data_IF_739632384989
#
_entry.id   IF_739632384989
#
_cell.length_a   1.000
_cell.length_b   1.000
_cell.length_c   1.000
_cell.angle_alpha   90.00
_cell.angle_beta   90.00
_cell.angle_gamma   90.00
#
_symmetry.space_group_name_H-M   'P 1'
#
loop_
_entity.id
_entity.type
_entity.pdbx_description
1 polymer ?
#
# COMPACT_ATOMS: atom_id res chain seq x y z
N UNK A 1 -3.87 -3.87 22.37
CA UNK A 1 -4.13 -3.48 21.28
C UNK A 1 -3.59 -2.21 21.70
N UNK A 2 -4.61 -1.71 23.24
CA UNK A 2 -4.15 -0.24 23.56
C UNK A 2 -2.30 -0.35 23.83
N UNK A 3 -1.99 -1.18 24.27
CA UNK A 3 -0.78 -1.23 24.91
C UNK A 3 0.55 -0.79 23.42
N UNK A 4 -0.14 -1.42 22.65
CA UNK A 4 0.85 -0.73 21.33
C UNK A 4 0.70 0.17 20.65
N UNK A 5 -0.49 1.15 21.26
CA UNK A 5 -0.83 2.58 21.02
C UNK A 5 0.36 3.18 21.73
N UNK A 6 -0.02 2.90 22.88
CA UNK A 6 0.28 3.55 24.30
C UNK A 6 2.06 3.54 24.04
N UNK A 7 2.42 2.65 23.50
CA UNK A 7 4.14 2.32 23.34
C UNK A 7 4.57 3.58 22.07
N UNK A 8 3.72 3.47 20.98
CA UNK A 8 3.72 4.12 19.87
C UNK A 8 3.59 5.94 20.48
N UNK A 9 2.69 6.31 20.79
CA UNK A 9 2.63 7.03 20.78
C UNK A 9 3.71 7.72 21.98
N UNK A 10 3.73 7.26 23.21
CA UNK A 10 5.13 7.70 24.07
C UNK A 10 6.53 7.62 24.01
N UNK A 11 6.90 6.55 22.87
CA UNK A 11 8.38 6.40 22.74
C UNK A 11 8.51 7.46 21.26
N UNK A 12 7.70 7.18 20.29
CA UNK A 12 7.82 8.12 18.58
C UNK A 12 7.05 9.22 18.33
N UNK A 13 6.88 9.94 19.38
CA UNK A 13 6.69 11.89 19.52
C UNK A 13 5.50 11.54 18.01
N UNK A 14 4.33 10.73 17.91
CA UNK A 14 4.03 10.30 16.64
C UNK A 14 2.30 10.60 16.91
N UNK A 15 1.44 11.13 16.29
CA UNK A 15 0.37 10.95 15.93
C UNK A 15 -0.31 10.16 15.31
N UNK A 16 -1.36 9.29 16.29
CA UNK A 16 -2.24 8.25 15.18
C UNK A 16 -3.57 8.27 14.90
N UNK A 17 -3.26 8.61 14.06
CA UNK A 17 -4.78 8.39 13.10
C UNK A 17 -5.56 6.94 12.53
N UNK A 18 -6.62 7.16 13.09
CA UNK A 18 -7.93 6.05 12.91
C UNK A 18 -8.50 6.32 11.64
N UNK A 19 -8.12 4.99 11.31
CA UNK A 19 -9.10 4.91 9.59
C UNK A 19 -10.16 3.78 9.68
N UNK A 20 -11.09 4.84 9.46
CA UNK A 20 -13.08 3.87 9.39
C UNK A 20 -12.57 3.00 8.37
N UNK A 21 -13.36 1.74 8.61
CA UNK A 21 -13.90 0.51 7.71
C UNK A 21 -14.42 1.23 6.49
N UNK A 22 -14.12 0.63 5.45
CA UNK A 22 -14.44 1.23 3.84
C UNK A 22 -13.25 2.53 3.24
N UNK A 23 -12.87 3.18 4.23
CA UNK A 23 -11.78 4.21 3.78
C UNK A 23 -10.71 3.96 3.51
N UNK A 24 -10.28 3.00 3.12
CA UNK A 24 -8.95 1.65 3.09
C UNK A 24 -8.47 2.52 1.73
N UNK A 25 -9.42 2.38 0.92
CA UNK A 25 -8.98 3.08 -0.91
C UNK A 25 -9.26 3.59 -1.44
N UNK A 26 -9.14 4.80 0.18
CA UNK A 26 -9.42 6.88 -0.30
C UNK A 26 -8.26 7.05 0.09
N UNK A 27 -8.15 6.90 1.43
CA UNK A 27 -6.93 7.49 2.31
C UNK A 27 -5.48 6.58 2.50
N UNK A 28 -5.30 5.50 2.46
CA UNK A 28 -4.06 4.58 2.53
C UNK A 28 -3.61 4.82 1.51
N UNK A 29 -2.29 5.68 1.78
CA UNK A 29 -1.10 5.63 0.57
C UNK A 29 -0.96 4.04 0.02
N UNK A 30 -0.43 3.28 0.69
CA UNK A 30 -0.25 2.09 0.54
C UNK A 30 -1.51 1.52 -0.26
N UNK A 31 -2.64 1.26 -0.20
CA UNK A 31 -3.48 -0.13 -0.73
C UNK A 31 -3.90 1.07 -1.89
N UNK A 32 -3.95 2.76 -2.22
CA UNK A 32 -4.54 3.08 -3.40
C UNK A 32 -3.18 2.83 -4.36
N UNK A 33 -1.73 3.51 -3.78
CA UNK A 33 -1.01 3.87 -5.24
C UNK A 33 0.00 3.03 -5.45
N UNK A 34 0.57 2.51 -4.18
CA UNK A 34 1.66 1.47 -4.59
C UNK A 34 1.41 -0.43 -4.44
N UNK A 35 0.71 -0.33 -3.66
CA UNK A 35 0.22 -2.34 -3.49
C UNK A 35 -0.08 -2.96 -4.81
N UNK A 36 -0.71 -2.62 -5.78
CA UNK A 36 -0.92 -2.73 -6.73
C UNK A 36 0.13 -3.29 -7.54
N UNK A 37 1.26 -1.95 -8.41
CA UNK A 37 2.36 -2.50 -8.62
C UNK A 37 3.28 -3.28 -7.81
N UNK A 38 3.78 -3.37 -6.63
CA UNK A 38 4.38 -3.97 -5.89
C UNK A 38 3.93 -5.32 -5.83
N UNK A 39 2.27 -5.69 -5.89
CA UNK A 39 2.33 -7.26 -5.87
C UNK A 39 2.34 -7.68 -7.15
N UNK A 40 1.99 -6.81 -7.94
CA UNK A 40 2.60 -7.35 -9.69
C UNK A 40 3.92 -7.71 -9.85
N UNK A 41 5.08 -7.16 -9.37
CA UNK A 41 6.33 -7.15 -9.74
C UNK A 41 6.52 -8.57 -8.26
N UNK A 42 6.13 -8.13 -7.34
CA UNK A 42 6.03 -10.19 -6.14
C UNK A 42 5.43 -11.52 -7.20
N UNK A 43 4.42 -11.02 -7.78
CA UNK A 43 3.65 -12.22 -9.01
C UNK A 43 4.84 -12.41 -10.03
N UNK A 44 5.15 -11.66 -10.39
CA UNK A 44 6.45 -11.68 -11.71
C UNK A 44 7.84 -12.55 -11.29
N UNK A 45 8.13 -11.80 -9.52
CA UNK A 45 9.49 -13.01 -9.70
C UNK A 45 8.75 -14.01 -9.09
N UNK A 46 7.57 -14.35 -8.66
CA UNK A 46 7.09 -15.94 -8.26
C UNK A 46 6.70 -16.71 -9.65
N UNK A 47 6.68 -15.98 -10.64
CA UNK A 47 6.00 -16.99 -12.14
C UNK A 47 7.00 -16.85 -13.05
N UNK A 48 8.14 -16.44 -12.80
CA UNK A 48 9.82 -16.70 -12.95
C UNK A 48 10.41 -17.79 -12.21
N UNK A 49 10.28 -17.61 -11.23
CA UNK A 49 10.55 -19.20 -9.67
C UNK A 49 10.35 -20.14 -10.04
N UNK A 50 8.62 -20.20 -11.00
CA UNK A 50 7.74 -21.17 -11.20
C UNK A 50 8.40 -21.95 -12.45
N UNK A 51 9.29 -21.21 -12.98
CA UNK A 51 9.45 -21.34 -14.57
C UNK A 51 10.80 -21.73 -15.04
N UNK A 52 12.03 -21.35 -13.61
CA UNK A 52 13.18 -21.73 -13.30
C UNK A 52 13.15 -22.72 -12.46
N UNK A 53 13.96 -24.16 -13.30
CA UNK A 53 14.51 -25.61 -12.68
C UNK A 53 14.82 -25.79 -11.30
N UNK A 54 14.74 -24.46 -10.49
CA UNK A 54 15.32 -24.64 -9.45
C UNK A 54 14.53 -25.13 -8.39
N UNK A 55 13.07 -26.49 -8.60
CA UNK A 55 12.16 -26.62 -7.31
C UNK A 55 12.40 -28.36 -7.22
N UNK A 56 12.22 -28.17 -6.22
CA UNK A 56 11.65 -29.74 -5.31
C UNK A 56 11.01 -30.09 -5.55
N UNK A 57 10.37 -31.32 -5.44
CA UNK A 57 9.01 -32.11 -5.85
C UNK A 57 9.11 -32.99 -4.40
N UNK A 58 7.47 -33.32 -4.02
CA UNK A 58 7.52 -34.20 -2.94
C UNK A 58 7.63 -35.60 -3.92
N UNK A 59 7.76 -36.51 -2.94
CA UNK A 59 7.50 -37.71 -3.76
C UNK A 59 6.67 -38.10 -4.81
N UNK A 60 5.40 -37.22 -4.56
CA UNK A 60 4.00 -37.22 -4.92
C UNK A 60 4.28 -36.91 -6.28
N UNK A 61 5.00 -36.02 -7.05
CA UNK A 61 5.30 -34.88 -7.24
C UNK A 61 4.67 -33.36 -7.70
N UNK A 62 4.57 -33.47 -6.36
CA UNK A 62 4.09 -31.83 -6.26
C UNK A 62 5.22 -30.81 -5.95
N UNK A 63 4.98 -29.87 -6.57
CA UNK A 63 6.61 -28.23 -6.61
C UNK A 63 6.12 -28.27 -5.08
N UNK A 64 7.01 -27.95 -4.22
CA UNK A 64 6.96 -27.46 -2.98
C UNK A 64 6.98 -26.31 -3.09
N UNK A 65 6.62 -25.42 -1.45
CA UNK A 65 6.12 -24.28 -1.79
C UNK A 65 8.01 -23.35 -1.79
N UNK A 66 8.38 -22.12 -2.06
CA UNK A 66 9.22 -21.50 -2.11
C UNK A 66 10.00 -21.51 -1.07
N UNK A 67 10.97 -21.29 -0.49
CA UNK A 67 11.81 -21.05 1.04
C UNK A 67 11.36 -19.36 1.47
N UNK A 68 11.02 -19.57 2.93
CA UNK A 68 11.17 -18.15 3.52
C UNK A 68 12.22 -17.12 3.15
N UNK A 69 13.47 -17.24 2.54
CA UNK A 69 14.56 -16.38 2.36
C UNK A 69 13.98 -16.18 0.80
N UNK A 70 13.87 -17.05 -0.29
CA UNK A 70 13.50 -16.60 -1.57
C UNK A 70 12.31 -15.86 -1.40
N UNK A 71 11.11 -15.69 -0.64
CA UNK A 71 9.55 -15.03 -0.50
C UNK A 71 10.76 -13.85 -0.18
N UNK A 72 11.30 -13.44 0.78
CA UNK A 72 11.94 -12.30 1.61
C UNK A 72 13.05 -11.73 0.50
N UNK A 73 13.25 -12.38 -0.42
CA UNK A 73 14.61 -11.60 -1.40
C UNK A 73 13.42 -11.08 -2.61
N UNK A 74 12.53 -11.87 -2.85
CA UNK A 74 11.21 -11.14 -3.99
C UNK A 74 10.29 -10.10 -3.20
N UNK A 75 10.04 -9.94 -2.08
CA UNK A 75 9.51 -8.81 -1.00
C UNK A 75 10.37 -7.52 -1.38
N UNK A 76 11.79 -7.77 -1.39
CA UNK A 76 12.85 -6.84 -1.10
C UNK A 76 12.77 -6.28 -2.48
N UNK A 77 13.31 -7.25 -4.02
CA UNK A 77 13.16 -6.67 -5.07
C UNK A 77 12.14 -6.34 -5.45
N UNK A 78 11.15 -6.60 -5.19
CA UNK A 78 9.33 -5.88 -5.79
C UNK A 78 9.19 -4.64 -5.26
N UNK A 79 9.69 -4.29 -3.98
CA UNK A 79 9.70 -2.83 -3.12
C UNK A 79 10.87 -2.27 -3.79
N UNK A 80 11.83 -2.63 -4.28
CA UNK A 80 12.99 -1.59 -5.07
C UNK A 80 12.40 -1.64 -6.44
N UNK A 81 11.17 -2.02 -7.29
CA UNK A 81 10.81 -1.99 -8.35
C UNK A 81 10.07 -1.11 -8.32
N UNK A 82 9.02 -0.76 -6.83
CA UNK A 82 8.57 0.46 -6.81
C UNK A 82 9.18 1.91 -7.22
N UNK A 83 8.80 2.32 -8.19
CA UNK A 83 9.46 4.20 -8.23
C UNK A 83 9.16 5.00 -6.97
N UNK A 84 10.15 5.58 -6.62
CA UNK A 84 10.43 5.95 -4.82
C UNK A 84 8.92 7.31 -5.10
N UNK A 85 8.75 7.89 -6.65
CA UNK A 85 7.74 8.82 -6.63
C UNK A 85 6.58 8.77 -6.43
N UNK A 86 5.90 7.41 -6.62
CA UNK A 86 5.09 6.77 -6.80
C UNK A 86 4.86 6.79 -5.00
N UNK A 87 5.81 6.55 -4.30
CA UNK A 87 5.24 6.81 -2.79
C UNK A 87 5.37 7.73 -2.24
N UNK A 88 6.21 8.33 -2.84
CA UNK A 88 5.95 10.21 -2.53
C UNK A 88 4.87 10.84 -2.59
N UNK A 89 4.02 10.49 -3.98
CA UNK A 89 3.20 11.18 -4.85
C UNK A 89 1.71 10.67 -4.16
N UNK A 90 2.00 8.97 -3.34
CA UNK A 90 0.76 8.59 -2.66
C UNK A 90 0.28 9.67 -1.51
N UNK A 91 1.08 9.82 -0.83
CA UNK A 91 0.70 10.93 0.25
C UNK A 91 -0.22 12.45 0.22
N UNK A 92 0.21 12.63 -1.08
CA UNK A 92 -0.68 13.75 -1.71
C UNK A 92 -1.83 13.18 -2.19
N UNK A 93 -1.75 12.23 -3.19
CA UNK A 93 -3.36 11.84 -3.14
C UNK A 93 -3.85 11.66 -2.94
N UNK A 94 -3.78 10.60 -1.44
CA UNK A 94 -4.46 10.53 0.00
C UNK A 94 -4.78 11.71 0.37
N UNK A 95 -4.47 12.98 0.30
CA UNK A 95 -4.51 14.25 1.26
C UNK A 95 -3.98 14.34 2.39
N UNK A 96 -2.78 13.94 2.77
CA UNK A 96 -2.10 13.67 3.82
C UNK A 96 -1.29 14.87 4.08
N UNK A 97 -0.86 15.18 2.83
CA UNK A 97 0.52 15.86 2.57
C UNK A 97 0.33 17.52 1.77
N UNK A 98 -1.20 17.56 2.11
CA UNK A 98 -1.41 18.47 1.34
C UNK A 98 -1.98 19.67 2.24
N UNK A 99 -1.85 21.18 1.58
CA UNK A 99 -2.41 22.09 2.72
C UNK A 99 -4.08 22.05 3.34
N UNK A 100 -4.16 22.56 4.42
CA UNK A 100 -5.74 22.84 4.90
C UNK A 100 -6.60 23.52 3.97
N UNK A 101 -5.51 24.58 3.86
CA UNK A 101 -7.01 25.99 3.29
C UNK A 101 -7.42 25.01 2.17
N UNK A 102 -7.64 23.74 1.62
CA UNK A 102 -8.45 23.74 0.28
C UNK A 102 -7.92 23.42 -1.08
N UNK A 103 -7.03 24.78 -1.38
CA UNK A 103 -6.22 25.05 -2.47
C UNK A 103 -5.87 23.60 -3.16
N UNK A 104 -5.44 22.62 -2.50
CA UNK A 104 -4.88 21.49 -3.26
C UNK A 104 -5.40 20.52 -3.29
N UNK A 105 -7.24 20.69 -2.84
CA UNK A 105 -8.24 19.35 -2.77
C UNK A 105 -8.51 18.77 -4.38
N UNK A 106 -8.08 19.57 -5.23
CA UNK A 106 -7.95 18.78 -6.71
C UNK A 106 -6.89 17.50 -6.70
N UNK A 107 -5.93 17.81 -6.36
CA UNK A 107 -5.06 16.85 -6.13
C UNK A 107 -5.45 15.56 -5.57
N UNK A 108 -5.98 15.37 -4.59
CA UNK A 108 -6.70 14.22 -3.39
C UNK A 108 -7.67 13.47 -4.49
N UNK A 109 -7.46 12.36 -4.40
CA UNK A 109 -8.19 11.25 -5.09
C UNK A 109 -9.70 11.37 -5.27
N UNK A 110 -10.08 11.06 -3.77
CA UNK A 110 -11.48 10.77 -3.62
C UNK A 110 -12.30 12.46 -3.46
N UNK A 111 -11.70 13.55 -3.81
CA UNK A 111 -12.18 14.86 -4.01
C UNK A 111 -12.10 15.46 -5.08
N UNK A 112 -12.31 14.20 -6.25
CA UNK A 112 -12.38 14.62 -8.24
C UNK A 112 -13.71 14.46 -8.03
N UNK A 113 -13.82 15.37 -9.24
CA UNK A 113 -15.43 15.28 -9.77
C UNK A 113 -15.83 14.09 -9.92
N UNK A 114 -16.85 13.84 -9.65
CA UNK A 114 -18.01 12.57 -9.98
C UNK A 114 -17.34 11.05 -8.61
N UNK A 115 -16.68 11.22 -7.76
CA UNK A 115 -16.18 10.67 -6.61
C UNK A 115 -17.12 11.29 -5.63
N UNK A 116 -17.44 10.03 -4.61
CA UNK A 116 -18.45 10.19 -3.46
C UNK A 116 -18.21 10.96 -2.70
N UNK A 117 -16.77 11.35 -2.53
CA UNK A 117 -16.07 12.76 -1.25
C UNK A 117 -16.49 13.93 -1.96
N UNK A 118 -16.64 14.23 -3.38
CA UNK A 118 -16.59 15.58 -3.91
C UNK A 118 -18.58 15.65 -3.98
N UNK A 119 -18.78 14.54 -4.06
CA UNK A 119 -20.36 15.19 -3.75
C UNK A 119 -21.18 14.72 -2.35
N UNK A 120 -20.61 14.41 -1.59
CA UNK A 120 -20.51 14.92 -0.29
C UNK A 120 -20.11 16.02 0.16
N UNK A 121 -19.24 16.62 -0.48
CA UNK A 121 -18.85 17.90 0.20
C UNK A 121 -20.30 19.01 -0.59
N UNK A 122 -20.91 18.76 -1.06
CA UNK A 122 -21.54 19.59 -2.35
C UNK A 122 -22.74 19.71 -0.75
N UNK A 123 -23.23 18.94 -0.31
CA UNK A 123 -24.30 18.81 0.48
C UNK A 123 -24.24 19.01 2.32
N UNK A 124 -22.85 19.48 2.15
CA UNK A 124 -22.46 20.12 3.84
C UNK A 124 -21.64 21.82 3.87
N UNK A 125 -21.85 21.81 2.27
CA UNK A 125 -22.07 23.44 2.16
C UNK A 125 -23.49 24.17 1.83
#
# INVERSE_FOLDING_TARGET
>A
MDSVKSIVSNQAKTNISTIPGGFTSLVQPTVLCWNKPFKAAHNELYAEWMVSGGKSYTPAGNIHAPSKLVCLCWVKKAYELVAREVIIKSFEVCGISVSMDGEEDHKIHCMKDGEVAATARTLIE
#
